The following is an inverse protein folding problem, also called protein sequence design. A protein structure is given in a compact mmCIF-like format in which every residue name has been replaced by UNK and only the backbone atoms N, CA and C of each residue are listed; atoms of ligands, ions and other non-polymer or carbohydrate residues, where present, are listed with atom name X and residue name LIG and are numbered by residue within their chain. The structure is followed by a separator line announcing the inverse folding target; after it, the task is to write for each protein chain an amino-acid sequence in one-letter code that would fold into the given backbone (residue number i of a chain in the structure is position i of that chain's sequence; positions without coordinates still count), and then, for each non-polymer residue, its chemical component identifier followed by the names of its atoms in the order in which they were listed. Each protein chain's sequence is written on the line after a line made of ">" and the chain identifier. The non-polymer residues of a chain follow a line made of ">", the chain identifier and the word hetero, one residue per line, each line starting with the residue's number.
data_IF_688941130300
#
_entry.id   IF_688941130300
#
_cell.length_a   1.000
_cell.length_b   1.000
_cell.length_c   1.000
_cell.angle_alpha   90.00
_cell.angle_beta   90.00
_cell.angle_gamma   90.00
#
_symmetry.space_group_name_H-M   'P 1'
#
loop_
_entity.id
_entity.type
_entity.pdbx_description
1 polymer ?
#
# COMPACT_ATOMS: atom_id res chain seq x y z
N UNK A 1 8.88 -27.89 22.25
CA UNK A 1 8.48 -28.54 21.33
C UNK A 1 8.02 -27.97 19.98
N UNK A 2 8.39 -28.54 19.40
CA UNK A 2 8.26 -28.32 17.75
C UNK A 2 7.07 -29.33 17.22
N UNK A 3 5.94 -28.64 17.13
CA UNK A 3 5.22 -29.96 16.39
C UNK A 3 5.41 -29.77 15.43
N UNK A 4 5.84 -30.71 15.09
CA UNK A 4 5.73 -31.59 13.27
C UNK A 4 4.50 -31.74 12.20
N UNK A 5 4.54 -30.69 11.74
CA UNK A 5 3.08 -30.58 11.04
C UNK A 5 2.72 -32.27 10.36
N UNK A 6 1.25 -32.39 10.54
CA UNK A 6 0.61 -33.13 10.05
C UNK A 6 0.22 -33.49 8.88
N UNK A 7 1.40 -34.44 8.07
CA UNK A 7 1.15 -34.23 6.73
C UNK A 7 -0.47 -34.55 5.96
N UNK A 8 -1.60 -35.30 6.61
CA UNK A 8 -2.52 -35.47 6.52
C UNK A 8 -3.48 -34.10 6.41
N UNK A 9 -2.69 -32.95 6.79
CA UNK A 9 -3.81 -31.32 7.03
C UNK A 9 -3.58 -31.10 5.79
N UNK A 10 -4.64 -30.25 5.57
CA UNK A 10 -4.86 -29.40 3.96
C UNK A 10 -3.75 -28.15 4.50
N UNK A 11 -2.23 -28.01 3.58
CA UNK A 11 -2.14 -26.65 4.42
C UNK A 11 -2.61 -25.73 3.12
N UNK A 12 -2.44 -24.39 3.37
CA UNK A 12 -3.10 -23.48 2.72
C UNK A 12 -1.79 -22.93 2.72
N UNK A 13 -1.17 -22.36 1.37
CA UNK A 13 -0.28 -21.73 0.72
C UNK A 13 -0.52 -20.66 -0.13
N UNK A 14 0.25 -18.98 0.46
CA UNK A 14 -0.47 -18.00 -0.23
C UNK A 14 0.70 -16.82 -0.11
N UNK A 15 0.70 -16.14 -0.74
CA UNK A 15 2.17 -14.72 -0.91
C UNK A 15 1.58 -13.37 0.05
N UNK A 16 2.30 -12.98 0.75
CA UNK A 16 1.99 -11.44 1.48
C UNK A 16 3.21 -10.73 0.99
N UNK A 17 2.81 -9.32 0.07
CA UNK A 17 3.56 -8.28 0.03
C UNK A 17 3.24 -7.42 1.09
N UNK A 18 4.92 -6.37 1.79
CA UNK A 18 4.70 -5.92 2.76
C UNK A 18 5.75 -4.35 2.46
N UNK A 19 5.06 -3.24 2.00
CA UNK A 19 5.78 -2.35 1.41
C UNK A 19 5.09 -1.09 1.82
N UNK A 20 6.73 -0.46 2.21
CA UNK A 20 6.56 1.47 2.48
C UNK A 20 6.38 2.18 1.42
N UNK A 21 5.21 2.67 0.68
CA UNK A 21 5.47 3.47 -0.55
C UNK A 21 5.53 5.19 -0.84
N UNK A 22 6.42 5.48 0.54
CA UNK A 22 6.73 7.18 0.99
C UNK A 22 5.88 7.93 0.26
N UNK A 23 4.74 8.04 1.01
CA UNK A 23 4.00 9.11 1.23
C UNK A 23 4.68 10.64 0.77
N UNK A 24 3.72 11.39 -0.45
CA UNK A 24 4.14 12.55 -0.90
C UNK A 24 5.14 13.81 -0.18
N UNK A 25 4.03 13.78 0.63
CA UNK A 25 4.16 14.82 2.02
C UNK A 25 5.76 14.40 2.68
N UNK A 26 6.27 13.43 2.57
CA UNK A 26 7.48 12.83 3.11
C UNK A 26 8.68 13.03 2.31
N UNK A 27 8.14 12.73 0.26
CA UNK A 27 9.32 12.64 -0.74
C UNK A 27 9.97 14.12 -1.12
N UNK A 28 10.63 15.07 0.02
CA UNK A 28 10.76 16.32 -0.12
C UNK A 28 12.31 15.88 -0.74
N UNK A 29 13.01 17.33 -1.47
CA UNK A 29 14.03 17.72 -1.71
C UNK A 29 15.15 17.30 -0.90
N UNK A 30 14.81 18.08 0.65
CA UNK A 30 16.27 18.02 1.79
C UNK A 30 15.64 16.69 2.59
N UNK A 31 14.93 16.05 2.14
CA UNK A 31 15.47 14.26 2.75
C UNK A 31 15.95 14.00 1.38
N UNK A 32 15.49 14.09 0.31
CA UNK A 32 16.49 13.05 -0.62
C UNK A 32 16.84 14.15 -1.88
N UNK A 33 17.86 14.46 -0.93
CA UNK A 33 18.74 15.82 -1.78
C UNK A 33 19.64 15.19 -3.07
N UNK A 34 19.74 14.08 -3.18
CA UNK A 34 20.23 13.00 -4.57
C UNK A 34 19.24 12.63 -5.57
N UNK A 35 17.84 12.95 -5.09
CA UNK A 35 17.54 12.25 -5.98
C UNK A 35 16.37 13.80 -7.51
N UNK A 36 16.20 13.50 -7.96
CA UNK A 36 16.19 14.71 -9.14
C UNK A 36 14.83 14.73 -8.48
N UNK A 37 14.48 16.20 -8.63
CA UNK A 37 12.75 16.60 -8.44
C UNK A 37 11.13 15.99 -9.01
N UNK A 38 12.43 15.97 -10.30
CA UNK A 38 10.97 14.73 -11.02
C UNK A 38 11.16 13.71 -10.91
N UNK A 39 12.26 12.76 -10.52
CA UNK A 39 11.68 11.49 -9.83
C UNK A 39 11.15 11.38 -8.44
N UNK A 40 11.25 12.41 -7.36
CA UNK A 40 10.50 12.56 -6.27
C UNK A 40 9.09 12.77 -6.72
N UNK A 41 8.39 13.65 -7.84
CA UNK A 41 6.94 13.95 -8.20
C UNK A 41 6.55 12.50 -7.87
N UNK A 42 5.28 12.52 -7.24
CA UNK A 42 4.18 11.29 -7.03
C UNK A 42 3.47 10.87 -8.24
N UNK A 43 3.79 11.83 -9.03
CA UNK A 43 2.94 12.17 -10.36
C UNK A 43 3.94 10.51 -11.47
N UNK A 44 4.72 10.72 -11.23
CA UNK A 44 6.04 9.96 -11.58
C UNK A 44 5.84 8.53 -11.14
N UNK A 45 6.27 8.69 -9.42
CA UNK A 45 6.70 7.80 -8.73
C UNK A 45 5.27 6.71 -8.67
N UNK A 46 4.00 6.99 -8.35
CA UNK A 46 3.07 6.17 -8.42
C UNK A 46 3.16 5.48 -9.29
N UNK A 47 3.29 5.36 -10.71
CA UNK A 47 3.33 4.88 -11.80
C UNK A 47 4.27 3.66 -11.54
N UNK A 48 5.42 3.78 -10.96
CA UNK A 48 6.47 2.48 -10.30
C UNK A 48 6.07 1.93 -9.40
N UNK A 49 5.14 2.44 -8.42
CA UNK A 49 4.71 1.81 -7.19
C UNK A 49 3.83 1.01 -7.20
N UNK A 50 2.73 1.08 -8.28
CA UNK A 50 1.96 -0.01 -8.76
C UNK A 50 2.06 -0.59 -9.35
N UNK A 51 2.94 -0.51 -10.23
CA UNK A 51 3.42 -1.24 -11.43
C UNK A 51 4.54 -2.49 -10.74
N UNK A 52 5.24 -2.05 -9.66
CA UNK A 52 5.77 -2.96 -8.55
C UNK A 52 4.82 -4.16 -7.66
N UNK A 53 3.59 -3.18 -7.43
CA UNK A 53 3.13 -4.33 -6.29
C UNK A 53 1.91 -5.14 -7.22
N UNK A 54 1.54 -4.83 -8.54
CA UNK A 54 1.00 -5.62 -9.88
C UNK A 54 2.36 -6.71 -10.25
N UNK A 55 3.44 -6.45 -10.05
CA UNK A 55 4.14 -7.45 -10.84
C UNK A 55 4.58 -8.81 -10.01
N UNK A 56 4.20 -8.58 -8.14
CA UNK A 56 4.08 -9.34 -7.36
C UNK A 56 3.59 -10.15 -7.59
N UNK A 57 2.07 -9.73 -7.54
CA UNK A 57 0.74 -10.37 -7.77
C UNK A 57 0.16 -11.35 -6.47
N UNK A 58 0.80 -11.02 -5.49
CA UNK A 58 0.50 -11.60 -3.33
C UNK A 58 -0.92 -11.96 -3.49
N UNK A 59 -1.04 -12.30 -2.84
CA UNK A 59 -2.30 -13.24 -2.35
C UNK A 59 -2.74 -12.02 -1.22
N UNK A 60 -1.94 -11.30 -0.40
CA UNK A 60 -2.21 -10.25 0.59
C UNK A 60 -1.33 -9.43 0.51
N UNK A 61 -1.17 -7.93 0.21
CA UNK A 61 -1.29 -6.83 0.19
C UNK A 61 -0.85 -6.10 1.18
N UNK A 62 0.37 -5.52 1.79
CA UNK A 62 -0.04 -4.39 3.06
C UNK A 62 0.51 -3.19 2.72
N UNK A 63 0.09 -1.76 2.72
CA UNK A 63 1.08 -0.99 1.98
C UNK A 63 0.98 0.27 3.73
N UNK A 64 2.30 0.72 3.82
CA UNK A 64 2.46 1.68 4.57
C UNK A 64 2.72 2.93 3.78
N UNK A 65 2.50 4.37 4.73
CA UNK A 65 2.29 5.32 3.72
C UNK A 65 1.44 6.03 2.66
N UNK A 66 0.20 5.10 2.37
CA UNK A 66 -0.71 5.36 1.93
C UNK A 66 -1.49 6.49 2.05
N UNK A 67 -1.63 7.71 1.48
CA UNK A 67 -2.79 8.74 1.93
C UNK A 67 -3.75 8.46 1.56
N UNK A 68 -4.79 9.02 2.05
CA UNK A 68 -5.99 8.60 2.34
C UNK A 68 -6.81 8.99 0.72
N UNK A 69 -6.28 10.12 0.36
CA UNK A 69 -6.98 10.28 -1.17
C UNK A 69 -6.24 9.29 -2.21
N UNK A 70 -5.05 8.89 -2.12
CA UNK A 70 -4.59 7.89 -3.16
C UNK A 70 -4.85 6.43 -3.05
N UNK A 71 -5.22 6.14 -1.94
CA UNK A 71 -6.27 4.88 -0.96
C UNK A 71 -7.28 5.13 -2.57
N UNK A 72 -8.18 5.96 -2.22
CA UNK A 72 -9.49 5.95 -3.13
C UNK A 72 -9.55 5.97 -4.60
N UNK A 73 -8.37 6.88 -4.79
CA UNK A 73 -8.41 7.18 -6.15
C UNK A 73 -7.68 6.83 -7.05
N UNK A 74 -6.29 5.90 -6.71
CA UNK A 74 -5.56 4.99 -6.80
C UNK A 74 -5.66 3.29 -6.60
N UNK A 75 -5.22 3.21 -5.37
CA UNK A 75 -4.56 1.90 -4.80
C UNK A 75 -6.08 1.15 -4.77
N UNK A 76 -6.72 1.51 -4.31
CA UNK A 76 -8.36 0.63 -4.64
C UNK A 76 -8.60 0.32 -5.76
N UNK A 77 -8.66 1.43 -6.58
CA UNK A 77 -9.29 1.37 -7.79
C UNK A 77 -8.41 0.16 -8.57
N UNK A 78 -6.88 0.41 -8.89
CA UNK A 78 -5.94 -0.34 -9.99
C UNK A 78 -6.11 -1.64 -9.20
N UNK A 79 -6.05 -2.01 -7.46
CA UNK A 79 -6.07 -3.25 -7.55
C UNK A 79 -7.03 -4.55 -7.38
N UNK A 80 -8.41 -3.18 -7.52
CA UNK A 80 -10.01 -4.10 -7.58
C UNK A 80 -10.14 -4.32 -8.94
N UNK A 81 -9.23 -3.60 -10.11
CA UNK A 81 -9.07 -4.25 -11.45
C UNK A 81 -8.44 -5.62 -11.72
N UNK A 82 -7.56 -6.14 -10.49
CA UNK A 82 -6.95 -7.36 -10.59
C UNK A 82 -7.88 -8.51 -9.48
N UNK A 83 -8.84 -8.15 -9.53
CA UNK A 83 -9.86 -9.07 -8.03
C UNK A 83 -9.45 -8.84 -6.49
N UNK A 84 -8.54 -7.55 -6.17
CA UNK A 84 -9.03 -7.37 -4.59
C UNK A 84 -9.64 -6.63 -4.01
N UNK A 85 -9.76 -6.83 -2.67
CA UNK A 85 -10.40 -6.16 -2.15
C UNK A 85 -9.41 -5.08 -1.09
N UNK A 86 -9.45 -4.58 0.10
CA UNK A 86 -9.25 -3.95 0.29
C UNK A 86 -10.11 -3.06 1.42
N UNK A 87 -9.17 -2.84 2.58
CA UNK A 87 -9.53 -1.28 3.66
C UNK A 87 -8.16 -0.90 4.20
N UNK A 88 -8.19 0.66 4.32
CA UNK A 88 -7.70 1.42 4.86
C UNK A 88 -7.90 1.91 6.13
N UNK A 89 -6.73 2.63 7.14
CA UNK A 89 -6.91 2.95 8.16
C UNK A 89 -5.82 4.54 8.24
N UNK A 90 -6.53 5.87 8.44
CA UNK A 90 -5.62 6.46 8.34
C UNK A 90 -5.16 6.73 10.05
N UNK A 91 -3.93 7.76 10.03
CA UNK A 91 -3.29 8.35 11.22
C UNK A 91 -4.28 8.80 12.00
N UNK A 92 -4.15 8.76 13.43
CA UNK A 92 -4.84 9.38 14.51
C UNK A 92 -5.29 10.99 14.13
N UNK A 93 -4.31 11.59 13.52
CA UNK A 93 -4.30 13.05 13.68
C UNK A 93 -5.56 13.02 12.19
N UNK A 94 -5.80 12.45 11.39
CA UNK A 94 -7.08 12.40 10.90
C UNK A 94 -8.09 13.06 11.59
N UNK A 95 -8.75 12.68 12.77
CA UNK A 95 -9.70 12.94 13.84
C UNK A 95 -9.56 14.81 13.84
N UNK A 96 -8.44 15.10 13.74
CA UNK A 96 -8.47 16.71 14.54
C UNK A 96 -8.24 17.83 13.27
N UNK A 97 -8.10 16.96 12.05
CA UNK A 97 -7.74 17.78 11.11
C UNK A 97 -8.84 18.54 9.98
N UNK A 98 -8.38 19.37 9.21
CA UNK A 98 -10.09 19.92 8.40
C UNK A 98 -10.03 18.80 7.51
N UNK A 99 -11.13 18.94 6.70
CA UNK A 99 -11.60 17.66 5.51
C UNK A 99 -10.32 17.63 4.63
N UNK A 100 -9.87 18.91 4.17
CA UNK A 100 -9.01 18.92 2.82
C UNK A 100 -7.53 18.68 3.53
N UNK A 101 -6.80 18.37 4.64
CA UNK A 101 -5.96 18.36 5.14
C UNK A 101 -6.15 16.71 5.14
N UNK A 102 -7.05 15.98 5.71
CA UNK A 102 -7.27 14.87 6.26
C UNK A 102 -7.09 13.84 4.58
N UNK A 103 -7.19 14.60 3.43
CA UNK A 103 -6.83 13.90 2.29
C UNK A 103 -5.53 13.40 2.38
N UNK A 104 -4.56 14.33 2.65
CA UNK A 104 -2.89 13.67 2.63
C UNK A 104 -2.84 13.04 3.89
N UNK A 105 -3.64 12.53 4.70
CA UNK A 105 -2.99 11.93 5.89
C UNK A 105 -2.91 10.70 5.37
N UNK A 106 -1.69 10.24 5.55
CA UNK A 106 -0.93 8.58 5.13
C UNK A 106 -1.36 7.97 6.48
N UNK A 107 -1.53 6.25 6.34
CA UNK A 107 -2.15 5.52 7.06
C UNK A 107 -1.48 3.89 6.27
N UNK A 108 -2.44 3.23 6.86
CA UNK A 108 -1.98 1.93 6.28
C UNK A 108 -3.53 1.00 5.49
N UNK A 109 -2.73 0.56 4.48
CA UNK A 109 -3.83 -0.05 3.31
C UNK A 109 -3.68 -2.01 3.90
N UNK A 110 -4.53 -2.51 3.50
CA UNK A 110 -4.50 -4.03 3.47
C UNK A 110 -5.47 -4.78 2.16
N UNK A 111 -4.58 -5.23 1.10
CA UNK A 111 -5.51 -5.96 0.16
C UNK A 111 -5.41 -7.22 -0.24
N UNK A 112 -6.52 -7.99 -0.42
CA UNK A 112 -6.75 -9.39 -0.59
C UNK A 112 -6.97 -9.76 -1.69
N UNK A 113 -6.79 -10.97 -2.27
CA UNK A 113 -7.39 -11.15 -3.32
C UNK A 113 -8.78 -12.03 -3.07
N UNK A 114 -10.02 -11.86 -3.67
CA UNK A 114 -11.46 -11.76 -3.30
C UNK A 114 -11.59 -13.85 -3.36
N UNK A 115 -10.79 -14.26 -4.35
CA UNK A 115 -11.29 -15.59 -4.59
C UNK A 115 -10.12 -17.01 -3.89
N UNK A 116 -9.68 -16.74 -2.66
CA UNK A 116 -8.55 -16.77 -1.69
C UNK A 116 -8.90 -17.27 0.03
#
# INVERSE_FOLDING_TARGET
>A
MIRHADPDRPIATFTVLCYNVLCDKYATVSQYSYCPSWALNWEYRKQSIIKEIKNYEADIITLQEVETEQYRLLFLPELKGMGYTGIFSPKSRAKTMSEEERKYVDGCAIFWKSDK
#
